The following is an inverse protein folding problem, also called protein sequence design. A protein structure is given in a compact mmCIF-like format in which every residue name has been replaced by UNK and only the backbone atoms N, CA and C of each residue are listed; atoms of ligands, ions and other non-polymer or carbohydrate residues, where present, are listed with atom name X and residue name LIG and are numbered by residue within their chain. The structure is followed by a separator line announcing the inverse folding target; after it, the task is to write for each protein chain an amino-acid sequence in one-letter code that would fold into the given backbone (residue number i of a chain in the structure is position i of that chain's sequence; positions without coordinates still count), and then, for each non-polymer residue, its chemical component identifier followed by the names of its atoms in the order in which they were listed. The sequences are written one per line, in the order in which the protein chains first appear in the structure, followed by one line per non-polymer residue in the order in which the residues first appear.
data_IF_344779491043
#
_entry.id   IF_344779491043
#
_cell.length_a   1.000
_cell.length_b   1.000
_cell.length_c   1.000
_cell.angle_alpha   90.00
_cell.angle_beta   90.00
_cell.angle_gamma   90.00
#
_symmetry.space_group_name_H-M   'P 1'
#
loop_
_entity.id
_entity.type
_entity.pdbx_description
1 polymer ?
#
# COMPACT_ATOMS: atom_id res chain seq x y z
N UNK A 1 -31.42 55.47 31.77
CA UNK A 1 -30.66 55.16 32.32
C UNK A 1 -30.46 53.61 31.34
N UNK A 2 -31.50 53.34 30.71
CA UNK A 2 -32.38 52.19 30.37
C UNK A 2 -31.29 51.28 29.02
N UNK A 3 -31.24 52.29 27.85
CA UNK A 3 -30.48 52.00 26.70
C UNK A 3 -28.94 51.74 26.58
N UNK A 4 -28.27 51.94 27.77
CA UNK A 4 -26.87 51.52 27.68
C UNK A 4 -26.39 50.18 28.17
N UNK A 5 -27.44 49.45 29.65
CA UNK A 5 -27.35 48.77 29.85
C UNK A 5 -28.12 47.35 28.73
N UNK A 6 -29.02 47.50 28.09
CA UNK A 6 -29.51 47.00 26.86
C UNK A 6 -28.21 46.73 25.84
N UNK A 7 -27.56 47.33 25.61
CA UNK A 7 -26.51 47.68 24.59
C UNK A 7 -25.46 46.60 24.91
N UNK A 8 -24.84 46.37 26.35
CA UNK A 8 -24.06 45.76 26.90
C UNK A 8 -24.78 44.22 27.03
N UNK A 9 -25.63 44.23 27.11
CA UNK A 9 -26.54 42.94 27.50
C UNK A 9 -26.57 42.33 26.23
N UNK A 10 -26.97 42.74 24.82
CA UNK A 10 -27.00 42.51 24.10
C UNK A 10 -25.68 42.19 23.23
N UNK A 11 -24.52 42.76 23.63
CA UNK A 11 -23.08 42.50 23.05
C UNK A 11 -22.44 41.16 24.07
N UNK A 12 -22.91 41.16 25.04
CA UNK A 12 -22.37 39.65 25.98
C UNK A 12 -23.37 38.67 25.56
N UNK A 13 -24.59 38.52 25.29
CA UNK A 13 -25.04 37.28 24.38
C UNK A 13 -24.73 37.44 23.03
N UNK A 14 -23.85 37.96 22.14
CA UNK A 14 -23.39 38.06 20.64
C UNK A 14 -22.17 37.01 20.97
N UNK A 15 -21.34 37.60 22.20
CA UNK A 15 -20.16 37.56 22.51
C UNK A 15 -19.94 35.58 23.21
N UNK A 16 -20.97 35.35 23.96
CA UNK A 16 -21.50 34.30 24.00
C UNK A 16 -22.19 32.78 23.08
N UNK A 17 -22.49 33.58 22.55
CA UNK A 17 -22.93 32.74 21.08
C UNK A 17 -21.70 32.35 20.29
N UNK A 18 -21.13 33.51 19.88
CA UNK A 18 -19.88 33.36 18.97
C UNK A 18 -18.73 32.49 20.01
N UNK A 19 -18.69 32.71 21.33
CA UNK A 19 -17.75 31.71 22.07
C UNK A 19 -18.49 29.91 21.71
N UNK A 20 -19.46 29.52 21.78
CA UNK A 20 -20.25 28.56 21.86
C UNK A 20 -20.17 28.15 20.16
N UNK A 21 -20.06 28.99 19.25
CA UNK A 21 -19.49 28.54 18.17
C UNK A 21 -18.63 27.84 17.51
N UNK A 22 -17.42 28.49 18.05
CA UNK A 22 -15.89 28.54 18.13
C UNK A 22 -15.74 27.13 18.93
N UNK A 23 -16.13 27.16 19.56
CA UNK A 23 -16.00 25.77 21.36
C UNK A 23 -16.54 24.75 20.51
N UNK A 24 -17.58 24.97 19.58
CA UNK A 24 -18.56 23.47 18.93
C UNK A 24 -17.47 23.20 18.05
N UNK A 25 -17.00 24.16 16.77
CA UNK A 25 -16.04 23.62 15.79
C UNK A 25 -14.64 22.78 16.20
N UNK A 26 -14.32 23.16 17.47
CA UNK A 26 -12.86 22.61 17.88
C UNK A 26 -13.60 21.27 18.67
N UNK A 27 -14.93 20.75 19.19
CA UNK A 27 -15.29 19.20 19.43
C UNK A 27 -16.02 18.50 18.28
N UNK A 28 -15.59 18.66 17.37
CA UNK A 28 -16.38 18.04 15.71
C UNK A 28 -14.34 17.91 15.19
N UNK A 29 -14.02 16.44 16.11
CA UNK A 29 -13.37 15.67 15.92
C UNK A 29 -13.55 14.69 14.23
N UNK A 30 -12.59 15.02 13.45
CA UNK A 30 -12.51 14.39 12.32
C UNK A 30 -13.09 12.81 12.62
N UNK A 31 -14.12 12.15 11.95
CA UNK A 31 -14.30 10.86 12.16
C UNK A 31 -13.13 10.30 12.43
N UNK A 32 -12.73 9.75 13.10
CA UNK A 32 -11.65 8.39 13.45
C UNK A 32 -11.71 7.64 13.18
N UNK A 33 -10.62 6.90 11.87
CA UNK A 33 -10.33 5.99 11.44
C UNK A 33 -10.02 4.46 12.40
N UNK A 34 -10.29 3.68 12.32
CA UNK A 34 -10.04 2.38 13.23
C UNK A 34 -9.97 1.24 12.46
N UNK A 35 -8.89 0.19 12.03
CA UNK A 35 -8.83 -0.88 12.01
C UNK A 35 -8.34 -1.70 13.21
N UNK A 36 -9.42 -2.59 13.54
CA UNK A 36 -9.60 -3.40 15.02
C UNK A 36 -9.41 -1.83 16.12
N UNK A 37 -8.71 -2.33 16.74
CA UNK A 37 -7.88 -1.09 18.21
C UNK A 37 -7.19 0.04 17.64
N UNK A 38 -6.59 -0.26 16.39
CA UNK A 38 -5.72 0.60 15.84
C UNK A 38 -6.15 2.17 15.12
N UNK A 39 -5.87 3.28 15.83
CA UNK A 39 -6.12 4.21 15.15
C UNK A 39 -5.25 4.30 14.00
N UNK A 40 -5.81 4.70 12.72
CA UNK A 40 -5.31 5.22 11.48
C UNK A 40 -5.23 6.84 11.93
N UNK A 41 -3.89 7.27 11.54
CA UNK A 41 -3.38 8.65 11.89
C UNK A 41 -3.76 9.56 10.26
N UNK A 42 -4.38 10.58 10.31
CA UNK A 42 -4.39 11.08 8.97
C UNK A 42 -3.17 11.03 7.91
N UNK A 43 -2.31 10.96 8.20
CA UNK A 43 -0.50 10.97 7.83
C UNK A 43 -0.89 9.69 6.96
N UNK A 44 -0.86 9.06 7.65
CA UNK A 44 -1.38 7.09 7.40
C UNK A 44 -2.29 7.09 6.36
N UNK A 45 -3.38 7.62 6.28
CA UNK A 45 -4.03 7.44 5.17
C UNK A 45 -4.16 8.19 4.13
N UNK A 46 -3.69 9.26 4.09
CA UNK A 46 -2.99 10.37 3.18
C UNK A 46 -1.81 9.93 2.57
N UNK A 47 -0.96 9.16 3.33
CA UNK A 47 0.26 8.18 2.34
C UNK A 47 -0.34 7.27 1.49
N UNK A 48 -1.28 6.18 2.13
CA UNK A 48 -2.16 4.99 1.51
C UNK A 48 -2.81 5.74 0.48
N UNK A 49 -3.51 6.64 0.29
CA UNK A 49 -4.54 7.51 -0.83
C UNK A 49 -3.44 7.62 -1.87
N UNK A 50 -2.05 8.49 -1.10
CA UNK A 50 -1.22 8.81 -2.77
C UNK A 50 -0.28 7.80 -3.10
N UNK A 51 -0.38 6.66 -2.75
CA UNK A 51 0.06 5.14 -3.30
C UNK A 51 -0.65 4.55 -4.61
N UNK A 52 -2.22 4.81 -4.11
CA UNK A 52 -3.33 4.56 -5.02
C UNK A 52 -3.54 5.31 -6.47
N UNK A 53 -3.19 6.62 -6.04
CA UNK A 53 -3.61 8.04 -6.95
C UNK A 53 -3.40 7.35 -8.34
N UNK A 54 -1.93 6.92 -8.70
CA UNK A 54 -1.25 6.64 -10.15
C UNK A 54 -2.06 5.70 -10.64
N UNK A 55 -2.47 4.22 -9.94
CA UNK A 55 -2.92 3.45 -10.52
C UNK A 55 -4.58 3.72 -10.69
N UNK A 56 -5.28 4.22 -9.68
CA UNK A 56 -6.46 4.71 -9.92
C UNK A 56 -6.67 5.80 -11.26
N UNK A 57 -5.72 6.17 -11.22
CA UNK A 57 -6.25 7.11 -12.59
C UNK A 57 -5.37 6.46 -14.02
N UNK A 58 -4.51 5.78 -13.71
CA UNK A 58 -4.29 5.20 -15.19
C UNK A 58 -5.77 4.06 -15.44
N UNK A 59 -6.18 3.39 -14.52
CA UNK A 59 -7.41 2.74 -14.74
C UNK A 59 -8.31 3.58 -15.21
N UNK A 60 -9.06 4.69 -14.94
CA UNK A 60 -9.82 5.36 -15.47
C UNK A 60 -9.96 5.98 -16.72
N UNK A 61 -8.21 6.61 -16.90
CA UNK A 61 -7.58 6.85 -18.16
C UNK A 61 -8.06 5.75 -19.23
N UNK A 62 -7.60 4.74 -18.82
CA UNK A 62 -7.76 3.29 -19.66
C UNK A 62 -8.68 2.78 -19.98
N UNK A 63 -9.71 2.61 -19.06
CA UNK A 63 -11.59 2.41 -19.05
C UNK A 63 -12.32 3.10 -19.82
N UNK A 64 -12.38 4.75 -19.95
CA UNK A 64 -12.83 5.92 -20.46
C UNK A 64 -12.33 6.47 -21.33
N UNK A 65 -11.37 6.40 -21.57
CA UNK A 65 -10.58 6.97 -22.53
C UNK A 65 -10.10 8.76 -22.20
N UNK A 66 -10.29 8.90 -20.69
CA UNK A 66 -10.22 10.01 -20.17
C UNK A 66 -9.04 10.88 -20.01
N UNK A 67 -8.90 11.85 -20.29
CA UNK A 67 -7.72 12.85 -20.55
C UNK A 67 -7.53 13.38 -18.43
N UNK A 68 -6.35 13.00 -18.12
CA UNK A 68 -6.00 12.66 -16.77
C UNK A 68 -4.96 14.33 -16.46
N UNK A 69 -4.72 14.79 -18.16
CA UNK A 69 -4.41 16.11 -17.48
C UNK A 69 -4.97 17.18 -17.25
N UNK A 70 -6.45 17.50 -17.62
CA UNK A 70 -7.26 17.81 -17.30
C UNK A 70 -7.31 18.05 -15.58
N UNK A 71 -7.73 19.58 -15.05
CA UNK A 71 -7.77 19.89 -13.29
C UNK A 71 -9.28 19.09 -12.77
N UNK A 72 -10.27 19.22 -14.02
CA UNK A 72 -11.40 17.98 -13.13
C UNK A 72 -11.42 16.83 -13.36
N UNK A 73 -10.47 16.25 -13.64
CA UNK A 73 -10.86 15.21 -14.19
C UNK A 73 -10.82 14.28 -12.70
N UNK A 74 -10.51 14.47 -11.57
CA UNK A 74 -10.09 13.34 -10.34
C UNK A 74 -11.46 13.69 -9.38
N UNK A 75 -12.23 14.17 -10.13
CA UNK A 75 -13.29 15.00 -9.57
C UNK A 75 -14.95 14.74 -10.67
N UNK A 76 -14.09 14.17 -11.72
CA UNK A 76 -15.38 13.60 -12.49
C UNK A 76 -15.65 12.10 -12.07
N UNK A 77 -17.22 12.62 -12.60
CA UNK A 77 -17.35 11.21 -12.16
C UNK A 77 -17.62 10.07 -13.63
N UNK A 78 -17.58 9.09 -13.08
CA UNK A 78 -17.75 7.68 -14.71
C UNK A 78 -17.83 6.61 -13.64
N UNK A 79 -19.36 6.43 -14.22
CA UNK A 79 -20.23 5.06 -13.81
C UNK A 79 -20.53 5.51 -12.14
N UNK A 80 -20.71 6.52 -11.78
CA UNK A 80 -21.29 7.13 -10.09
C UNK A 80 -19.75 7.46 -9.44
N UNK A 81 -18.28 6.95 -9.62
CA UNK A 81 -17.31 6.91 -8.98
C UNK A 81 -16.63 8.42 -9.78
N UNK A 82 -15.78 8.74 -8.86
CA UNK A 82 -14.83 9.52 -9.39
C UNK A 82 -13.59 8.82 -8.68
N UNK A 83 -12.41 9.35 -9.46
CA UNK A 83 -11.23 8.66 -9.75
C UNK A 83 -10.34 9.08 -7.97
N UNK A 84 -10.56 10.19 -7.76
CA UNK A 84 -10.14 10.19 -5.98
C UNK A 84 -10.76 9.61 -5.10
N UNK A 85 -12.51 9.42 -5.12
CA UNK A 85 -13.11 8.45 -4.26
C UNK A 85 -12.70 6.55 -4.82
N UNK A 86 -12.63 6.64 -5.63
CA UNK A 86 -11.88 5.21 -6.06
C UNK A 86 -10.32 5.05 -5.74
N UNK A 87 -9.66 5.72 -5.66
CA UNK A 87 -8.06 6.10 -5.09
C UNK A 87 -8.27 5.78 -3.33
N UNK A 88 -9.13 6.34 -2.81
CA UNK A 88 -9.71 6.56 -1.23
C UNK A 88 -9.83 4.93 -1.08
N UNK A 89 -11.27 4.56 -1.90
CA UNK A 89 -11.44 3.40 -1.55
C UNK A 89 -10.57 2.18 -1.57
N UNK A 90 -9.59 2.27 -2.80
CA UNK A 90 -8.47 1.69 -2.54
C UNK A 90 -7.57 1.21 -1.63
N UNK A 91 -7.15 3.07 -1.25
CA UNK A 91 -6.43 3.21 -0.30
C UNK A 91 -7.16 2.39 1.42
N UNK A 92 -8.05 2.76 1.64
CA UNK A 92 -8.79 1.91 2.88
C UNK A 92 -8.52 0.42 2.88
N UNK A 93 -9.17 -0.30 2.00
CA UNK A 93 -8.39 -1.71 1.91
C UNK A 93 -7.55 -2.39 2.04
N UNK A 94 -6.61 -1.38 1.40
CA UNK A 94 -4.89 -1.85 1.33
C UNK A 94 -4.39 -1.34 3.02
N UNK A 95 -5.12 -0.19 3.59
CA UNK A 95 -4.68 -0.12 5.16
C UNK A 95 -5.00 -1.39 6.25
N UNK A 96 -6.16 -1.83 5.51
CA UNK A 96 -6.98 -2.78 6.40
C UNK A 96 -6.30 -4.24 6.11
N UNK A 97 -5.87 -4.19 5.26
CA UNK A 97 -5.07 -5.77 4.52
C UNK A 97 -3.45 -5.56 5.57
N UNK A 98 -2.91 -4.41 5.26
CA UNK A 98 -1.51 -4.06 5.96
C UNK A 98 -1.77 -4.12 7.57
N UNK A 99 -2.76 -3.29 8.05
CA UNK A 99 -2.58 -3.52 9.60
C UNK A 99 -2.83 -5.04 9.78
N UNK A 100 -4.07 -5.67 9.02
CA UNK A 100 -4.18 -7.23 9.81
C UNK A 100 -2.66 -8.03 9.32
N UNK A 101 -1.84 -7.86 8.20
CA UNK A 101 -0.65 -8.36 8.46
C UNK A 101 0.28 -7.94 9.34
N UNK A 102 0.51 -6.58 9.59
CA UNK A 102 1.53 -6.18 10.64
C UNK A 102 0.85 -6.65 12.19
N UNK A 103 -0.76 -6.87 12.45
CA UNK A 103 -1.09 -7.29 13.81
C UNK A 103 -0.82 -9.02 14.12
N UNK A 104 -1.15 -9.66 12.87
CA UNK A 104 -0.57 -11.50 12.43
C UNK A 104 0.87 -11.73 12.97
N UNK A 105 2.12 -10.35 12.52
CA UNK A 105 3.26 -9.97 12.64
C UNK A 105 3.37 -10.14 13.99
N UNK A 106 3.06 -8.96 14.39
CA UNK A 106 3.36 -9.07 15.62
C UNK A 106 3.17 -10.01 16.71
N UNK A 107 1.78 -10.99 16.42
CA UNK A 107 1.57 -12.26 17.64
C UNK A 107 2.49 -13.42 17.29
N UNK A 108 3.03 -13.59 16.19
CA UNK A 108 4.26 -14.50 15.84
C UNK A 108 5.78 -14.17 16.07
N UNK A 109 5.74 -12.66 16.77
CA UNK A 109 7.20 -11.89 17.01
C UNK A 109 7.99 -11.32 15.83
N UNK A 110 7.55 -11.56 14.59
CA UNK A 110 8.34 -10.66 13.42
C UNK A 110 7.91 -9.54 13.34
N UNK A 111 7.15 -8.28 13.76
CA UNK A 111 6.75 -7.09 13.84
C UNK A 111 6.71 -6.58 15.59
N UNK A 112 7.31 -5.79 15.97
CA UNK A 112 7.98 -5.04 16.87
C UNK A 112 6.50 -4.30 17.36
N UNK A 113 6.33 -3.65 16.02
CA UNK A 113 5.02 -2.60 15.94
C UNK A 113 3.95 -2.26 15.34
N UNK A 114 3.17 -1.98 14.77
CA UNK A 114 1.62 -2.08 14.13
C UNK A 114 1.53 -0.48 13.59
N UNK A 115 2.35 0.41 14.70
CA UNK A 115 2.09 1.88 14.22
C UNK A 115 2.92 2.47 13.22
N UNK A 116 2.10 3.03 12.09
CA UNK A 116 2.69 3.87 11.21
C UNK A 116 3.63 4.26 11.40
N UNK A 117 3.52 5.51 12.47
CA UNK A 117 4.80 6.17 13.53
C UNK A 117 5.81 5.69 13.91
N UNK A 118 6.13 4.43 14.12
CA UNK A 118 6.91 3.60 14.16
C UNK A 118 7.54 2.85 13.12
N UNK A 119 7.22 2.44 12.45
CA UNK A 119 7.59 2.18 10.83
C UNK A 119 8.64 3.76 10.19
N UNK A 120 7.92 4.70 10.54
CA UNK A 120 8.68 5.49 9.75
C UNK A 120 9.65 6.06 10.64
N UNK A 121 9.60 5.85 12.07
CA UNK A 121 11.25 6.23 12.78
C UNK A 121 12.01 5.25 12.25
N UNK A 122 11.85 3.78 12.32
CA UNK A 122 12.48 3.18 11.67
C UNK A 122 13.34 3.31 10.48
N UNK A 123 12.19 4.17 9.28
CA UNK A 123 12.45 4.31 7.76
C UNK A 123 13.93 5.31 8.32
N UNK A 124 13.98 6.45 9.17
CA UNK A 124 14.83 7.41 9.52
C UNK A 124 16.25 6.66 10.03
N UNK A 125 16.25 5.75 11.17
CA UNK A 125 17.24 5.47 11.64
C UNK A 125 18.05 4.22 10.25
N UNK A 126 16.76 3.62 9.64
CA UNK A 126 17.69 2.91 8.21
C UNK A 126 18.58 3.45 7.63
N UNK A 127 18.25 4.87 7.24
CA UNK A 127 18.87 5.83 6.21
C UNK A 127 20.09 6.52 6.96
N UNK A 128 19.39 6.80 8.06
CA UNK A 128 20.81 7.33 8.36
C UNK A 128 22.12 6.35 8.75
N UNK A 129 21.75 4.77 9.54
CA UNK A 129 22.74 4.09 9.37
C UNK A 129 23.42 3.72 8.47
N UNK A 130 22.54 3.44 7.12
CA UNK A 130 23.35 3.38 5.70
C UNK A 130 24.60 4.60 5.06
N UNK A 131 23.67 6.15 5.63
CA UNK A 131 24.38 6.83 5.30
C UNK A 131 25.92 7.35 6.08
N UNK A 132 25.81 6.48 7.31
CA UNK A 132 26.76 6.57 8.19
C UNK A 132 27.54 5.50 7.70
N UNK A 133 27.40 4.48 7.53
CA UNK A 133 28.29 3.36 7.22
C UNK A 133 28.90 3.70 5.59
N UNK A 134 28.46 4.72 4.54
CA UNK A 134 28.91 5.31 3.77
C UNK A 134 30.18 5.88 4.08
N UNK A 135 30.26 6.48 5.13
CA UNK A 135 30.67 7.79 5.45
C UNK A 135 32.23 7.03 6.15
N UNK A 136 32.16 6.06 6.80
CA UNK A 136 32.95 5.20 7.07
C UNK A 136 33.36 4.53 6.52
N UNK A 137 33.36 4.23 5.11
CA UNK A 137 33.88 3.49 3.86
C UNK A 137 33.29 1.97 4.05
N UNK A 138 32.30 1.79 4.96
CA UNK A 138 31.62 0.17 4.88
C UNK A 138 30.98 -0.07 3.73
N UNK A 139 30.99 -0.95 3.37
CA UNK A 139 30.12 -1.48 2.11
C UNK A 139 28.86 -1.80 2.10
N UNK A 140 28.08 -0.86 1.96
CA UNK A 140 26.69 -0.89 1.84
C UNK A 140 25.55 -1.40 0.33
N UNK A 141 25.35 -2.66 0.75
CA UNK A 141 24.25 -3.30 -0.20
C UNK A 141 23.25 -2.70 -0.73
N UNK A 142 22.25 -2.24 -2.07
CA UNK A 142 21.12 -1.46 -2.30
C UNK A 142 21.33 -0.04 -2.22
N UNK A 143 20.48 0.40 -2.41
CA UNK A 143 20.33 2.00 -2.64
C UNK A 143 20.39 2.81 -0.90
N UNK A 144 21.99 3.73 -1.01
CA UNK A 144 21.68 4.17 0.36
C UNK A 144 20.72 5.35 1.21
N UNK A 145 20.35 5.86 -0.28
CA UNK A 145 18.99 6.49 -0.06
C UNK A 145 17.36 5.90 -0.44
N UNK A 146 16.89 5.63 0.21
CA UNK A 146 15.38 4.97 0.17
C UNK A 146 14.10 5.78 0.69
N UNK A 147 13.17 6.23 -0.38
CA UNK A 147 12.13 6.96 -0.19
C UNK A 147 11.33 6.37 0.99
N UNK A 148 10.48 7.39 2.16
CA UNK A 148 9.20 6.20 3.03
C UNK A 148 8.65 5.15 2.13
N UNK A 149 7.91 5.23 0.91
CA UNK A 149 7.29 4.73 0.40
C UNK A 149 7.87 3.25 -0.23
N UNK A 150 9.36 3.19 -0.74
CA UNK A 150 10.00 2.11 -0.90
C UNK A 150 10.38 1.58 -0.02
N UNK A 151 10.74 1.89 1.52
CA UNK A 151 10.91 1.20 2.92
C UNK A 151 10.03 0.47 3.43
N UNK A 152 8.67 1.62 2.97
CA UNK A 152 7.35 0.69 4.03
C UNK A 152 7.07 -0.97 2.72
N UNK A 153 7.03 -0.80 1.32
CA UNK A 153 6.72 -1.55 0.79
C UNK A 153 8.08 -2.73 1.07
N UNK A 154 9.27 -2.24 0.98
CA UNK A 154 9.99 -3.56 1.09
C UNK A 154 9.95 -3.96 2.84
N UNK A 155 9.40 -2.79 3.68
CA UNK A 155 9.03 -3.67 5.40
C UNK A 155 8.10 -4.46 5.34
N UNK A 156 6.82 -4.29 4.65
CA UNK A 156 5.85 -5.04 4.24
C UNK A 156 6.05 -6.39 4.03
N UNK A 157 6.97 -6.21 2.57
CA UNK A 157 7.20 -7.90 1.98
C UNK A 157 8.16 -8.44 2.37
N UNK A 158 9.19 -7.65 3.36
CA UNK A 158 10.44 -8.90 4.20
C UNK A 158 9.16 -9.45 5.21
N UNK A 159 8.03 -8.90 5.90
CA UNK A 159 7.14 -9.58 7.19
C UNK A 159 6.42 -10.45 6.44
N UNK A 160 5.82 -10.39 5.45
CA UNK A 160 5.28 -11.26 4.25
C UNK A 160 6.18 -12.85 3.89
N UNK A 161 7.44 -11.94 3.96
CA UNK A 161 8.17 -13.62 3.36
C UNK A 161 8.55 -14.10 4.30
N UNK A 162 8.65 -13.76 5.88
CA UNK A 162 8.92 -14.03 6.96
C UNK A 162 7.79 -15.22 7.16
N UNK A 163 6.66 -14.92 7.48
CA UNK A 163 5.59 -15.34 7.67
C UNK A 163 5.35 -16.39 6.64
N UNK A 164 5.56 -16.26 5.39
CA UNK A 164 5.09 -17.29 4.45
C UNK A 164 6.69 -18.43 4.37
N UNK A 165 7.68 -18.20 5.05
CA UNK A 165 8.75 -18.95 5.35
C UNK A 165 8.29 -19.53 6.42
N UNK A 166 7.44 -19.42 7.25
CA UNK A 166 7.53 -19.78 8.98
C UNK A 166 6.17 -20.67 8.55
N UNK A 167 5.45 -20.17 7.57
CA UNK A 167 4.07 -21.24 7.25
C UNK A 167 4.39 -22.35 6.63
N UNK A 168 5.28 -22.09 5.54
CA UNK A 168 5.91 -23.51 4.81
C UNK A 168 6.81 -24.62 5.81
N UNK A 169 7.36 -24.14 7.04
CA UNK A 169 7.71 -24.79 7.86
C UNK A 169 6.54 -26.04 8.81
N UNK A 170 5.90 -25.18 9.21
CA UNK A 170 4.22 -25.46 10.28
C UNK A 170 3.65 -26.50 9.19
N UNK A 171 3.55 -26.42 7.78
CA UNK A 171 2.45 -27.09 6.62
C UNK A 171 3.36 -27.26 6.05
N UNK A 172 4.59 -28.49 6.35
CA UNK A 172 5.61 -28.83 5.40
C UNK A 172 4.20 -29.96 4.72
N UNK A 173 4.46 -29.79 2.80
CA UNK A 173 3.77 -31.05 2.36
C UNK A 173 4.48 -32.38 2.76
N UNK A 174 3.34 -33.48 3.00
CA UNK A 174 4.00 -34.60 2.44
C UNK A 174 4.45 -34.71 0.91
N UNK A 175 5.63 -35.95 0.65
CA UNK A 175 6.52 -36.32 -0.20
C UNK A 175 4.39 -37.16 -1.35
N UNK A 176 4.14 -38.03 -0.41
CA UNK A 176 2.98 -38.50 -0.83
C UNK A 176 1.88 -37.50 -1.50
N UNK A 177 1.76 -36.38 -0.78
CA UNK A 177 0.66 -35.48 -1.06
C UNK A 177 1.01 -34.54 -2.38
N UNK A 178 2.33 -33.92 -2.29
CA UNK A 178 3.10 -33.82 -3.40
C UNK A 178 2.99 -34.54 -5.03
N UNK A 179 3.26 -35.95 -4.79
CA UNK A 179 3.15 -36.97 -5.63
C UNK A 179 1.81 -37.28 -6.30
N UNK A 180 0.63 -37.09 -5.19
CA UNK A 180 -0.58 -37.23 -5.56
C UNK A 180 -1.42 -35.79 -6.49
N UNK A 181 -1.01 -34.73 -6.15
CA UNK A 181 -1.11 -33.67 -6.87
C UNK A 181 -0.52 -33.42 -8.17
N UNK A 182 1.16 -34.03 -8.49
CA UNK A 182 0.99 -34.09 -9.74
C UNK A 182 0.65 -35.18 -10.32
N UNK A 183 0.43 -36.05 -9.91
CA UNK A 183 -0.21 -37.41 -10.72
C UNK A 183 -1.85 -37.37 -11.35
N UNK A 184 -2.97 -35.99 -10.12
CA UNK A 184 -3.92 -36.05 -10.53
C UNK A 184 -4.07 -34.23 -11.58
N UNK A 185 -2.84 -34.01 -11.62
CA UNK A 185 -2.75 -32.56 -12.44
C UNK A 185 -1.21 -32.60 -13.90
N UNK A 186 -1.09 -33.75 -14.24
CA UNK A 186 -0.18 -34.25 -14.99
C UNK A 186 -0.07 -33.37 -16.50
N UNK A 187 -1.79 -32.83 -16.47
CA UNK A 187 -1.92 -31.78 -17.76
C UNK A 187 -0.94 -30.51 -17.72
N UNK A 188 -1.32 -30.11 -16.41
CA UNK A 188 -0.50 -28.96 -15.99
C UNK A 188 0.59 -28.66 -16.32
N UNK A 189 1.56 -30.15 -15.81
CA UNK A 189 3.24 -30.14 -15.97
C UNK A 189 3.87 -30.54 -17.79
N UNK A 190 2.76 -31.12 -18.56
CA UNK A 190 2.90 -31.46 -19.46
C UNK A 190 2.77 -30.36 -20.92
N UNK A 191 2.28 -28.97 -20.93
CA UNK A 191 1.93 -28.26 -21.52
C UNK A 191 3.96 -27.30 -21.92
N UNK A 192 4.72 -27.87 -21.13
CA UNK A 192 5.73 -26.66 -21.55
C UNK A 192 6.92 -27.71 -22.57
N UNK A 193 6.64 -29.01 -22.14
CA UNK A 193 7.40 -29.47 -22.99
C UNK A 193 7.35 -29.30 -24.49
N UNK A 194 5.88 -29.00 -25.58
CA UNK A 194 5.64 -29.11 -26.75
C UNK A 194 6.48 -27.38 -26.94
N UNK A 195 7.06 -26.98 -26.46
CA UNK A 195 7.41 -25.31 -26.43
C UNK A 195 8.90 -25.55 -27.23
N UNK A 196 9.22 -26.30 -26.00
CA UNK A 196 10.96 -26.62 -25.90
C UNK A 196 11.16 -27.64 -27.58
N UNK A 197 10.42 -28.70 -27.80
CA UNK A 197 10.60 -29.33 -29.08
C UNK A 197 10.75 -28.81 -30.34
N UNK A 198 9.21 -27.89 -30.62
CA UNK A 198 9.03 -27.05 -31.09
C UNK A 198 10.28 -25.96 -31.83
N UNK A 199 10.96 -25.17 -30.77
CA UNK A 199 12.21 -24.19 -31.00
C UNK A 199 13.41 -25.12 -31.72
N UNK A 200 13.48 -26.22 -31.02
CA UNK A 200 14.48 -27.22 -31.46
C UNK A 200 14.25 -27.94 -32.48
N UNK A 201 13.14 -28.09 -33.18
CA UNK A 201 12.97 -28.76 -34.44
C UNK A 201 12.92 -27.29 -35.29
N UNK A 202 12.61 -26.25 -34.85
CA UNK A 202 12.86 -24.91 -36.05
C UNK A 202 14.54 -24.98 -36.55
N UNK A 203 15.05 -24.92 -34.86
CA UNK A 203 16.78 -24.55 -34.89
C UNK A 203 16.96 -25.37 -36.06
N UNK A 204 16.83 -26.73 -35.94
CA UNK A 204 17.28 -27.89 -36.80
C UNK A 204 16.90 -27.36 -38.39
N UNK A 205 15.68 -27.32 -38.93
CA UNK A 205 15.73 -26.90 -39.95
C UNK A 205 16.16 -26.02 -40.56
N UNK A 206 16.37 -24.91 -40.05
CA UNK A 206 17.04 -23.88 -40.71
C UNK A 206 19.21 -24.05 -40.34
N UNK A 207 19.73 -24.66 -39.92
CA UNK A 207 21.19 -25.20 -39.78
C UNK A 207 21.14 -26.16 -41.33
N UNK A 208 19.82 -27.03 -41.75
CA UNK A 208 20.03 -27.60 -42.61
C UNK A 208 19.63 -27.46 -43.76
N UNK A 209 19.18 -25.97 -43.90
CA UNK A 209 18.86 -24.90 -44.98
C UNK A 209 20.58 -23.99 -45.63
N UNK A 210 20.90 -23.93 -44.32
CA UNK A 210 22.15 -23.08 -44.76
C UNK A 210 23.25 -23.61 -45.20
N UNK A 211 23.06 -25.07 -44.85
CA UNK A 211 24.68 -25.84 -45.55
C UNK A 211 23.93 -26.45 -46.96
N UNK A 212 23.23 -26.26 -47.85
CA UNK A 212 22.80 -26.75 -48.75
C UNK A 212 23.13 -25.49 -50.47
N UNK A 213 23.96 -24.41 -49.24
CA UNK A 213 24.74 -23.10 -50.66
C UNK A 213 25.53 -23.38 -50.82
#
# INVERSE_FOLDING_TARGET
MGKRRYFYFVIGIVLLAAFSITGISLLISSPALYVENIKISKEEAEFFVSEEKSASYAYFAGKYNADTSVSSFRNTQFDGITPEEYARERALKNIVETKNILLLAKEAGMAESVSYSDIRKDWKEFVAARKNAVESNEIVYGPVEMSFSDYYSYYISKIKLEMFEQYKVDNRLQESETRQYYESHKELFSQEMKSVFWFIQCRMQRTAMGRAR
#
